data_IF_957899283676
#
_entry.id   IF_957899283676
#
_cell.length_a   1.000
_cell.length_b   1.000
_cell.length_c   1.000
_cell.angle_alpha   90.00
_cell.angle_beta   90.00
_cell.angle_gamma   90.00
#
_symmetry.space_group_name_H-M   'P 1'
#
loop_
_entity.id
_entity.type
_entity.pdbx_description
1 polymer ?
#
# COMPACT_ATOMS: atom_id res chain seq x y z
N UNK A 1 26.78 -18.07 0.22
CA UNK A 1 25.63 -18.63 -0.71
C UNK A 1 24.40 -19.53 0.44
N UNK A 2 25.30 -20.24 1.26
CA UNK A 2 24.29 -20.37 2.71
C UNK A 2 23.12 -19.89 2.74
N UNK A 3 23.54 -18.15 3.36
CA UNK A 3 22.90 -17.20 3.33
C UNK A 3 21.73 -16.85 2.65
N UNK A 4 22.37 -16.72 1.35
CA UNK A 4 21.31 -16.74 0.08
C UNK A 4 20.55 -17.61 -0.51
N UNK A 5 20.57 -18.93 -0.18
CA UNK A 5 19.58 -20.15 -0.13
C UNK A 5 18.09 -19.96 0.44
N UNK A 6 18.13 -19.37 1.15
CA UNK A 6 16.53 -18.97 2.07
C UNK A 6 16.05 -17.64 0.86
N UNK A 7 16.46 -16.95 0.81
CA UNK A 7 16.15 -15.59 0.23
C UNK A 7 15.77 -15.92 -1.44
N UNK A 8 16.65 -16.79 -2.29
CA UNK A 8 17.09 -16.50 -3.56
C UNK A 8 17.57 -18.10 -3.76
N UNK A 9 16.54 -19.15 -3.68
CA UNK A 9 17.33 -20.36 -4.17
C UNK A 9 17.76 -20.50 -5.31
N UNK A 10 17.10 -19.94 -6.37
CA UNK A 10 17.89 -19.95 -7.93
C UNK A 10 18.55 -19.58 -8.43
N UNK A 11 19.23 -18.38 -7.56
CA UNK A 11 20.55 -17.95 -7.26
C UNK A 11 21.67 -18.35 -6.53
N UNK A 12 21.17 -19.23 -5.49
CA UNK A 12 21.96 -19.89 -4.77
C UNK A 12 22.44 -21.26 -5.57
N UNK A 13 21.56 -21.91 -6.36
CA UNK A 13 21.78 -23.13 -7.15
C UNK A 13 22.55 -22.52 -8.39
N UNK A 14 22.67 -21.31 -9.15
CA UNK A 14 23.39 -21.35 -10.08
C UNK A 14 24.98 -20.95 -9.75
N UNK A 15 25.28 -20.14 -8.23
CA UNK A 15 26.45 -19.68 -7.95
C UNK A 15 26.65 -21.33 -6.99
N UNK A 16 26.26 -21.84 -7.00
CA UNK A 16 27.06 -23.63 -6.37
C UNK A 16 27.24 -23.97 -7.33
N UNK A 17 26.63 -24.45 -9.00
CA UNK A 17 27.11 -24.62 -9.94
C UNK A 17 28.38 -23.81 -10.69
N UNK A 18 28.52 -22.22 -10.65
CA UNK A 18 29.58 -21.62 -10.75
C UNK A 18 30.60 -22.53 -9.85
N UNK A 19 30.89 -22.42 -9.02
CA UNK A 19 31.59 -22.85 -7.83
C UNK A 19 32.04 -24.34 -7.61
N UNK A 20 31.57 -24.95 -8.36
CA UNK A 20 31.28 -26.53 -8.86
C UNK A 20 31.42 -27.19 -7.32
N UNK A 21 30.55 -26.74 -6.04
CA UNK A 21 30.51 -27.03 -4.39
C UNK A 21 29.53 -27.12 -3.99
N UNK A 22 27.92 -27.85 -4.18
CA UNK A 22 26.86 -27.96 -3.40
C UNK A 22 27.13 -28.00 -2.34
N UNK A 23 26.20 -26.66 -1.52
CA UNK A 23 26.01 -26.88 -0.05
C UNK A 23 24.58 -26.93 0.37
N UNK A 24 24.87 -27.92 1.93
CA UNK A 24 23.87 -28.65 2.03
C UNK A 24 23.19 -27.74 3.57
N UNK A 25 24.21 -27.33 4.53
CA UNK A 25 23.66 -26.23 5.12
C UNK A 25 24.66 -25.13 5.41
N UNK A 26 24.52 -24.35 6.85
CA UNK A 26 25.11 -23.28 7.42
C UNK A 26 26.62 -23.52 7.32
N UNK A 27 26.20 -24.76 8.41
CA UNK A 27 27.67 -25.25 8.70
C UNK A 27 29.46 -25.01 7.42
N UNK A 28 28.66 -25.63 6.28
CA UNK A 28 29.87 -25.09 5.60
C UNK A 28 30.36 -24.39 4.64
N UNK A 29 29.87 -23.10 5.67
CA UNK A 29 30.93 -22.17 5.62
C UNK A 29 31.79 -22.29 6.18
N UNK A 30 32.32 -23.02 7.19
CA UNK A 30 33.36 -22.88 8.03
C UNK A 30 34.71 -23.70 7.27
N UNK A 31 34.33 -24.30 5.89
CA UNK A 31 34.98 -24.85 5.12
C UNK A 31 35.84 -23.99 4.00
N UNK A 32 36.95 -23.39 4.07
CA UNK A 32 37.18 -22.55 2.93
C UNK A 32 37.20 -23.86 1.62
N UNK A 33 37.07 -23.35 0.52
CA UNK A 33 36.98 -23.92 -0.99
C UNK A 33 38.89 -23.81 -1.07
N UNK A 34 39.64 -24.84 -0.80
CA UNK A 34 41.21 -24.37 -1.45
C UNK A 34 41.09 -25.02 -2.17
N UNK A 35 42.14 -24.94 -3.55
CA UNK A 35 42.66 -26.07 -4.03
C UNK A 35 41.24 -26.50 -5.40
N UNK A 36 40.56 -25.55 -5.52
CA UNK A 36 39.23 -26.00 -6.18
C UNK A 36 39.08 -25.40 -7.70
N UNK A 37 38.98 -26.52 -8.88
CA UNK A 37 38.34 -25.53 -10.23
C UNK A 37 37.12 -24.77 -10.05
N UNK A 38 36.92 -23.75 -10.19
CA UNK A 38 35.41 -23.13 -10.68
C UNK A 38 35.19 -23.41 -12.01
N UNK A 39 33.76 -23.26 -12.57
CA UNK A 39 33.53 -23.09 -13.67
C UNK A 39 32.96 -21.81 -14.47
N UNK A 40 33.08 -22.10 -15.62
CA UNK A 40 33.09 -20.48 -16.73
C UNK A 40 32.44 -19.60 -15.90
N UNK A 41 32.48 -18.44 -15.90
CA UNK A 41 31.95 -17.45 -15.08
C UNK A 41 30.52 -17.44 -15.92
N UNK A 42 29.32 -17.54 -14.99
CA UNK A 42 27.79 -17.18 -16.07
C UNK A 42 27.29 -15.89 -15.38
N UNK A 43 26.55 -14.55 -15.96
CA UNK A 43 25.95 -13.61 -14.89
C UNK A 43 24.82 -14.02 -14.56
N UNK A 44 24.72 -13.46 -12.72
CA UNK A 44 23.25 -14.12 -12.18
C UNK A 44 22.49 -13.08 -12.66
N UNK A 45 22.62 -12.30 -12.75
CA UNK A 45 21.35 -10.92 -12.86
C UNK A 45 21.85 -10.66 -13.97
N UNK A 46 21.20 -10.05 -15.26
CA UNK A 46 21.00 -9.28 -16.13
C UNK A 46 20.42 -8.05 -15.61
N UNK A 47 20.18 -6.66 -16.05
CA UNK A 47 19.62 -5.73 -16.15
C UNK A 47 17.98 -6.02 -16.72
N UNK A 48 17.10 -6.02 -15.68
CA UNK A 48 15.66 -6.23 -16.04
C UNK A 48 15.46 -4.75 -17.60
N UNK A 49 15.16 -5.00 -18.64
CA UNK A 49 14.49 -4.04 -19.39
C UNK A 49 13.46 -3.78 -19.27
N UNK A 50 13.50 -2.52 -19.42
CA UNK A 50 12.14 -1.86 -19.49
C UNK A 50 10.90 -2.91 -20.50
N UNK A 51 11.53 -3.35 -21.15
CA UNK A 51 10.52 -3.76 -22.87
C UNK A 51 9.89 -4.98 -22.15
N UNK A 52 10.57 -6.08 -21.42
CA UNK A 52 9.81 -6.91 -20.77
C UNK A 52 9.13 -6.33 -19.44
N UNK A 53 9.25 -5.47 -18.75
CA UNK A 53 8.05 -5.13 -17.65
C UNK A 53 6.78 -4.38 -18.56
N UNK A 54 7.21 -3.53 -19.94
CA UNK A 54 6.04 -3.94 -20.60
C UNK A 54 5.09 -4.62 -20.96
N UNK A 55 5.83 -5.68 -21.52
CA UNK A 55 5.24 -6.99 -22.02
C UNK A 55 4.54 -7.68 -20.95
N UNK A 56 5.52 -7.68 -19.98
CA UNK A 56 4.56 -8.78 -18.66
C UNK A 56 3.63 -7.85 -18.13
N UNK A 57 3.24 -6.73 -18.18
CA UNK A 57 2.31 -5.86 -17.79
C UNK A 57 0.96 -5.73 -18.59
N UNK A 58 1.65 -5.77 -20.21
CA UNK A 58 0.20 -6.47 -21.09
C UNK A 58 -0.50 -7.71 -21.01
N UNK A 59 0.17 -8.76 -21.00
CA UNK A 59 -0.07 -9.86 -20.67
C UNK A 59 -1.05 -10.32 -19.44
N UNK A 60 -0.68 -9.68 -18.72
CA UNK A 60 -1.92 -9.26 -17.21
C UNK A 60 -3.05 -8.90 -17.61
N UNK A 61 -2.92 -7.95 -18.26
CA UNK A 61 -4.24 -7.09 -18.80
C UNK A 61 -5.16 -7.79 -19.59
N UNK A 62 -5.01 -9.09 -20.24
CA UNK A 62 -5.69 -9.27 -20.99
C UNK A 62 -6.73 -10.42 -20.51
N UNK A 63 -6.37 -11.16 -19.09
CA UNK A 63 -6.75 -12.15 -18.44
C UNK A 63 -7.68 -11.46 -17.75
N UNK A 64 -7.94 -10.27 -17.54
CA UNK A 64 -9.04 -10.00 -16.86
C UNK A 64 -10.59 -9.19 -17.04
N UNK A 65 -10.52 -9.17 -18.45
CA UNK A 65 -12.19 -9.02 -19.35
C UNK A 65 -13.36 -9.58 -19.19
N UNK A 66 -13.81 -10.04 -18.61
CA UNK A 66 -15.18 -10.28 -18.55
C UNK A 66 -15.86 -9.94 -19.15
N UNK A 67 -17.33 -9.52 -19.77
CA UNK A 67 -17.77 -8.93 -21.40
C UNK A 67 -18.75 -8.12 -20.64
N UNK A 68 -18.88 -7.01 -21.63
CA UNK A 68 -19.87 -5.83 -21.23
C UNK A 68 -21.76 -5.84 -21.69
N UNK A 69 -22.43 -5.62 -20.61
CA UNK A 69 -23.97 -5.60 -21.01
C UNK A 69 -24.33 -4.22 -21.15
N UNK A 70 -24.83 -3.93 -22.12
CA UNK A 70 -25.86 -2.80 -22.64
C UNK A 70 -26.48 -2.03 -21.71
N UNK A 71 -26.63 -0.62 -21.82
CA UNK A 71 -27.43 0.16 -21.71
C UNK A 71 -27.71 1.68 -21.46
N UNK A 72 -27.79 2.24 -22.78
CA UNK A 72 -27.69 4.29 -22.17
C UNK A 72 -29.25 4.37 -22.95
N UNK A 73 -29.89 5.47 -22.77
CA UNK A 73 -29.68 6.98 -23.09
C UNK A 73 -30.96 7.44 -22.05
N UNK A 74 -30.88 8.62 -21.99
CA UNK A 74 -30.63 10.13 -22.45
C UNK A 74 -30.59 11.33 -21.90
N UNK A 75 -29.56 12.39 -21.89
CA UNK A 75 -29.73 13.62 -22.52
C UNK A 75 -30.23 14.70 -21.35
N UNK A 76 -29.95 15.98 -21.06
CA UNK A 76 -28.77 16.85 -21.88
C UNK A 76 -28.43 17.86 -20.78
N UNK A 77 -27.81 18.55 -20.84
CA UNK A 77 -27.21 19.65 -21.93
C UNK A 77 -25.66 20.19 -21.16
N UNK A 78 -24.64 20.30 -22.04
CA UNK A 78 -23.51 20.78 -21.92
C UNK A 78 -23.09 22.38 -22.18
N UNK A 79 -22.17 23.54 -21.84
CA UNK A 79 -20.63 23.16 -21.94
C UNK A 79 -20.31 24.11 -20.53
N UNK A 80 -18.39 24.18 -20.21
CA UNK A 80 -17.59 24.11 -20.85
C UNK A 80 -15.82 23.50 -19.94
N UNK A 81 -15.53 23.29 -20.10
CA UNK A 81 -13.80 22.71 -20.29
C UNK A 81 -13.46 22.97 -18.69
N UNK A 82 -12.72 22.09 -17.75
CA UNK A 82 -11.18 21.83 -17.56
C UNK A 82 -11.45 20.39 -17.55
N UNK A 83 -10.08 19.86 -18.73
CA UNK A 83 -9.48 18.36 -18.80
C UNK A 83 -8.89 18.06 -17.70
N UNK A 84 -9.11 16.96 -17.10
CA UNK A 84 -8.16 16.07 -16.22
C UNK A 84 -8.20 14.41 -17.02
N UNK A 85 -7.38 14.80 -17.21
CA UNK A 85 -6.98 13.07 -18.11
C UNK A 85 -6.28 12.16 -16.83
N UNK A 86 -7.19 11.16 -16.70
CA UNK A 86 -6.46 10.38 -15.25
C UNK A 86 -5.44 9.69 -16.03
N UNK A 87 -4.17 9.74 -15.70
CA UNK A 87 -3.46 8.82 -15.96
C UNK A 87 -2.92 7.89 -14.96
N UNK A 88 -2.80 6.01 -14.93
CA UNK A 88 -2.81 5.25 -13.80
C UNK A 88 -0.96 5.70 -13.64
N UNK A 89 -1.02 5.71 -12.25
CA UNK A 89 0.15 6.26 -11.46
C UNK A 89 1.15 4.85 -11.14
N UNK A 90 1.95 4.83 -11.69
CA UNK A 90 2.80 3.30 -11.58
C UNK A 90 3.91 4.18 -10.65
N UNK A 91 3.81 3.43 -9.62
CA UNK A 91 5.28 3.51 -8.84
C UNK A 91 6.73 3.01 -9.15
N UNK A 92 7.12 4.06 -9.43
CA UNK A 92 9.03 4.20 -9.84
C UNK A 92 9.73 4.88 -9.52
N UNK A 93 9.09 5.98 -9.53
CA UNK A 93 10.16 7.46 -9.78
C UNK A 93 10.17 8.46 -7.90
N UNK A 94 11.32 8.98 -8.02
CA UNK A 94 11.27 9.64 -6.83
C UNK A 94 10.38 10.98 -7.21
N UNK A 95 9.44 11.21 -6.76
CA UNK A 95 8.00 11.96 -6.51
C UNK A 95 8.45 13.45 -7.65
N UNK A 96 7.97 13.91 -8.83
CA UNK A 96 7.68 15.42 -9.40
C UNK A 96 6.99 15.65 -7.63
N UNK A 97 8.20 16.96 -7.24
CA UNK A 97 7.56 17.65 -6.18
C UNK A 97 6.61 18.41 -6.39
N UNK A 98 5.38 18.59 -5.25
CA UNK A 98 4.00 18.93 -5.56
C UNK A 98 4.50 20.24 -5.30
N UNK A 99 3.51 21.14 -5.32
CA UNK A 99 3.73 22.46 -4.87
C UNK A 99 2.64 22.42 -3.54
N UNK A 100 2.80 22.95 -2.47
CA UNK A 100 2.48 23.66 -1.48
C UNK A 100 0.89 23.81 -1.64
N UNK A 101 0.33 24.21 -3.02
CA UNK A 101 -0.82 24.42 -3.12
C UNK A 101 -1.64 23.00 -3.03
N UNK A 102 -0.78 22.08 -3.41
CA UNK A 102 -1.85 20.70 -3.50
C UNK A 102 -1.71 20.28 -2.33
N UNK A 103 -0.64 20.30 -0.93
CA UNK A 103 -1.30 19.75 -0.17
C UNK A 103 -2.12 20.59 0.92
N UNK A 104 -2.29 21.92 0.45
CA UNK A 104 -3.52 23.16 0.79
C UNK A 104 -5.02 22.16 0.47
N UNK A 105 -4.86 21.84 -0.80
CA UNK A 105 -6.02 21.14 -1.13
C UNK A 105 -6.64 20.28 -0.23
N UNK A 106 -5.57 19.16 0.28
CA UNK A 106 -6.13 18.18 0.89
C UNK A 106 -6.52 18.70 2.68
N UNK A 107 -7.74 18.81 3.07
CA UNK A 107 -8.40 18.64 4.53
C UNK A 107 -7.88 17.64 5.48
N UNK A 108 -6.81 17.67 5.73
CA UNK A 108 -6.25 16.99 7.20
C UNK A 108 -6.41 17.43 8.46
N UNK A 109 -7.36 16.34 8.86
CA UNK A 109 -7.76 16.84 10.83
C UNK A 109 -7.23 16.15 11.27
N UNK A 110 -7.87 16.82 13.00
CA UNK A 110 -7.04 15.25 13.67
C UNK A 110 -8.49 15.21 14.35
N UNK A 111 -8.79 13.70 14.34
CA UNK A 111 -10.30 13.23 15.05
C UNK A 111 -10.02 12.51 15.91
N UNK A 112 -10.50 12.30 17.47
CA UNK A 112 -10.52 11.92 18.45
C UNK A 112 -11.17 10.35 17.88
N UNK A 113 -10.93 9.31 18.09
CA UNK A 113 -11.72 8.22 18.08
C UNK A 113 -12.38 7.79 18.99
N UNK A 114 -14.21 7.77 19.04
CA UNK A 114 -14.82 7.82 20.00
C UNK A 114 -15.30 6.28 20.11
N UNK A 115 -15.36 5.69 18.86
CA UNK A 115 -16.02 4.27 18.68
C UNK A 115 -14.93 3.46 18.00
N UNK A 116 -14.50 2.36 18.11
CA UNK A 116 -13.83 1.39 17.67
C UNK A 116 -14.39 -0.34 17.13
N UNK A 117 -14.39 -1.16 16.23
CA UNK A 117 -15.36 -2.08 15.80
C UNK A 117 -14.96 -3.05 15.07
N UNK A 118 -15.49 -3.88 14.84
CA UNK A 118 -15.00 -4.97 13.88
C UNK A 118 -16.14 -4.58 12.84
N UNK A 119 -15.87 -4.89 11.62
CA UNK A 119 -17.04 -4.96 10.29
C UNK A 119 -17.44 -6.40 10.32
N UNK A 120 -18.89 -6.72 10.24
CA UNK A 120 -19.63 -7.69 10.08
C UNK A 120 -19.62 -8.28 8.94
N UNK A 121 -18.75 -9.03 8.12
CA UNK A 121 -18.34 -9.20 6.49
C UNK A 121 -17.01 -8.84 5.73
N UNK A 122 -16.20 -8.33 7.26
CA UNK A 122 -14.67 -7.48 6.63
C UNK A 122 -13.89 -8.30 7.50
N UNK A 123 -12.75 -9.29 7.30
CA UNK A 123 -11.87 -9.84 8.23
C UNK A 123 -10.28 -8.82 7.87
N UNK A 124 -10.81 -7.55 7.27
CA UNK A 124 -9.54 -6.67 7.21
C UNK A 124 -9.86 -5.08 7.45
N UNK A 125 -11.27 -5.12 7.79
CA UNK A 125 -11.54 -3.84 8.28
C UNK A 125 -11.90 -3.50 9.20
N UNK A 126 -11.90 -2.23 10.08
CA UNK A 126 -12.24 -1.47 11.61
C UNK A 126 -13.33 -0.68 10.97
N UNK A 127 -14.08 -0.30 11.81
CA UNK A 127 -14.73 0.44 11.45
C UNK A 127 -14.99 1.83 12.63
N UNK A 128 -14.37 2.77 12.46
CA UNK A 128 -14.11 4.38 13.55
C UNK A 128 -15.50 5.14 13.35
N UNK A 129 -15.85 5.43 14.60
CA UNK A 129 -16.02 6.60 14.50
C UNK A 129 -15.61 7.72 15.41
N UNK A 130 -15.14 8.91 14.47
CA UNK A 130 -14.65 9.30 15.10
C UNK A 130 -14.88 10.87 14.81
N UNK A 131 -14.52 11.59 16.54
CA UNK A 131 -14.98 13.22 16.59
C UNK A 131 -14.33 13.92 15.61
N UNK A 132 -14.92 14.81 14.72
CA UNK A 132 -14.91 16.06 13.89
C UNK A 132 -14.26 17.31 14.43
N UNK A 133 -14.82 17.66 16.15
CA UNK A 133 -14.91 19.05 16.39
C UNK A 133 -15.95 19.49 15.87
N UNK A 134 -15.74 20.91 15.14
CA UNK A 134 -16.66 21.38 14.16
C UNK A 134 -17.71 20.66 13.17
N UNK A 135 -16.53 19.61 12.93
CA UNK A 135 -17.28 18.79 11.78
C UNK A 135 -18.27 17.68 12.14
N UNK A 136 -18.49 17.74 13.07
CA UNK A 136 -19.42 16.56 13.95
C UNK A 136 -18.45 15.38 13.90
N UNK A 137 -19.65 14.46 14.38
CA UNK A 137 -18.84 12.65 14.26
C UNK A 137 -18.75 12.48 12.67
N UNK A 138 -17.95 11.65 12.33
CA UNK A 138 -17.74 10.82 11.05
C UNK A 138 -17.32 9.49 11.19
N UNK A 139 -17.78 8.58 10.26
CA UNK A 139 -17.53 7.11 10.23
C UNK A 139 -16.46 7.07 9.28
N UNK A 140 -15.44 6.58 9.36
CA UNK A 140 -14.16 5.71 8.56
C UNK A 140 -14.21 4.87 8.63
N UNK A 141 -14.25 3.69 7.62
CA UNK A 141 -13.29 2.29 7.54
C UNK A 141 -12.03 2.10 7.44
N UNK A 142 -11.44 1.40 8.09
CA UNK A 142 -9.73 1.68 7.59
C UNK A 142 -9.21 -0.22 7.99
N UNK A 143 -8.15 -0.14 7.27
CA UNK A 143 -7.96 -1.56 6.71
C UNK A 143 -6.80 -2.28 7.61
N UNK A 144 -6.76 -1.81 8.89
CA UNK A 144 -5.44 -1.75 9.99
C UNK A 144 -5.97 -3.14 10.49
N UNK A 145 -6.97 -3.85 10.38
CA UNK A 145 -7.80 -4.82 10.97
C UNK A 145 -6.31 -6.17 11.72
N UNK A 146 -5.38 -6.20 10.39
CA UNK A 146 -4.14 -7.31 10.42
C UNK A 146 -3.47 -6.78 11.24
N UNK A 147 -3.01 -5.40 12.04
CA UNK A 147 -2.13 -5.00 12.66
C UNK A 147 -2.90 -4.58 13.92
N UNK A 148 -3.77 -4.47 14.40
CA UNK A 148 -4.80 -3.96 15.56
C UNK A 148 -5.67 -5.20 15.39
N UNK A 149 -5.35 -5.79 16.45
CA UNK A 149 -6.14 -6.77 16.99
C UNK A 149 -7.36 -6.55 17.78
N UNK A 150 -6.94 -5.53 18.40
CA UNK A 150 -7.82 -4.89 19.87
C UNK A 150 -8.46 -3.40 19.64
N UNK A 151 -9.65 -3.73 18.83
CA UNK A 151 -10.03 -2.47 18.33
C UNK A 151 -10.39 -1.40 19.79
N UNK A 152 -10.57 -1.74 21.04
CA UNK A 152 -10.73 -0.95 21.71
C UNK A 152 -9.62 -0.17 22.65
N UNK A 153 -8.23 -0.42 22.14
CA UNK A 153 -7.34 0.16 22.39
C UNK A 153 -7.09 1.35 21.37
N UNK A 154 -7.69 1.31 20.52
CA UNK A 154 -7.91 2.24 19.75
C UNK A 154 -8.77 3.54 19.93
N UNK A 155 -9.77 3.15 21.17
CA UNK A 155 -10.70 4.59 21.70
C UNK A 155 -9.86 5.43 22.27
N UNK A 156 -10.44 6.67 22.15
CA UNK A 156 -9.65 7.67 22.91
C UNK A 156 -8.32 8.32 22.13
N UNK A 157 -8.19 7.77 21.38
CA UNK A 157 -6.74 8.06 20.83
C UNK A 157 -7.17 9.54 19.57
N UNK A 158 -5.87 10.49 19.48
CA UNK A 158 -5.98 11.35 18.45
C UNK A 158 -5.42 10.79 17.00
N UNK A 159 -6.17 10.48 16.01
CA UNK A 159 -5.63 10.32 14.82
C UNK A 159 -6.27 11.12 13.86
N UNK A 160 -4.86 10.98 12.88
CA UNK A 160 -4.91 12.00 11.41
C UNK A 160 -5.94 11.50 10.45
N UNK A 161 -6.93 12.12 10.06
CA UNK A 161 -7.73 12.00 9.05
C UNK A 161 -8.00 12.70 7.85
N UNK A 162 -8.30 12.63 6.64
CA UNK A 162 -8.71 13.77 5.34
C UNK A 162 -10.22 13.94 5.24
N UNK A 163 -10.43 14.83 5.55
CA UNK A 163 -12.15 15.33 6.12
C UNK A 163 -12.58 15.46 4.77
N UNK A 164 -12.24 16.08 2.95
CA UNK A 164 -12.72 16.14 2.51
C UNK A 164 -12.41 15.62 1.11
N UNK A 165 -12.67 14.22 1.70
CA UNK A 165 -12.41 12.96 0.70
C UNK A 165 -14.00 12.03 0.25
N UNK A 166 -14.23 12.26 -1.25
CA UNK A 166 -15.55 11.48 -1.18
C UNK A 166 -15.78 11.21 -0.53
N UNK A 167 -17.22 10.91 0.00
CA UNK A 167 -17.95 9.65 0.70
C UNK A 167 -18.24 8.38 -0.29
N UNK A 168 -17.53 7.55 -0.13
CA UNK A 168 -17.66 6.63 -0.51
C UNK A 168 -18.37 5.39 0.09
N UNK A 169 -19.29 4.79 -0.77
CA UNK A 169 -20.32 4.28 -0.20
C UNK A 169 -19.49 2.55 -0.23
N UNK A 170 -19.46 2.03 0.82
CA UNK A 170 -18.77 0.45 0.87
C UNK A 170 -19.92 -0.10 1.40
N UNK A 171 -20.33 -1.72 1.11
CA UNK A 171 -21.14 -3.02 1.53
C UNK A 171 -21.09 -2.41 3.21
N UNK A 172 -20.43 -1.84 4.05
CA UNK A 172 -20.66 -2.20 5.52
C UNK A 172 -21.52 -0.62 5.83
N UNK A 173 -21.20 0.52 4.71
CA UNK A 173 -21.38 1.69 5.50
C UNK A 173 -20.69 3.10 4.43
N UNK A 174 -21.28 4.28 4.64
CA UNK A 174 -20.26 5.45 3.88
C UNK A 174 -19.47 5.36 4.53
N UNK A 175 -18.03 5.65 3.88
CA UNK A 175 -17.01 6.06 4.51
C UNK A 175 -16.81 7.37 4.26
N UNK A 176 -16.77 8.41 4.79
CA UNK A 176 -16.97 10.03 5.33
C UNK A 176 -15.32 10.62 5.45
N UNK A 177 -14.21 9.93 5.01
CA UNK A 177 -12.60 10.35 4.97
C UNK A 177 -11.51 8.59 5.07
N UNK A 178 -10.83 8.67 5.19
CA UNK A 178 -9.62 8.15 5.04
C UNK A 178 -8.54 8.80 6.07
N UNK A 179 -8.21 8.03 7.16
CA UNK A 179 -7.44 7.83 8.19
C UNK A 179 -5.93 7.37 7.24
N UNK A 180 -5.23 7.86 8.18
CA UNK A 180 -3.44 7.56 7.63
C UNK A 180 -3.16 6.50 8.62
N UNK A 181 -2.29 5.59 7.60
CA UNK A 181 -1.56 5.06 8.18
C UNK A 181 -0.09 4.66 8.05
N UNK A 182 0.96 4.35 8.28
CA UNK A 182 2.29 4.23 7.57
C UNK A 182 2.51 3.19 8.10
N UNK A 183 2.86 2.28 7.00
CA UNK A 183 3.64 1.28 6.89
C UNK A 183 4.02 0.78 5.37
N UNK A 184 4.66 -0.38 5.57
CA UNK A 184 5.52 -0.91 4.22
C UNK A 184 4.22 -2.12 3.96
N UNK A 185 4.20 -2.27 2.23
CA UNK A 185 3.61 -3.63 1.08
C UNK A 185 3.81 -4.62 1.63
N UNK A 186 2.52 -5.24 2.20
CA UNK A 186 1.90 -5.97 3.03
C UNK A 186 2.49 -6.51 4.23
N UNK A 187 3.17 -5.07 4.77
CA UNK A 187 3.76 -5.37 6.03
C UNK A 187 2.56 -4.81 7.68
N UNK A 188 2.77 -4.56 8.55
CA UNK A 188 2.10 -4.11 9.17
C UNK A 188 2.02 -2.72 9.10
N UNK A 189 0.25 -2.36 9.45
CA UNK A 189 0.16 -0.70 9.38
C UNK A 189 0.37 0.16 10.91
N UNK A 190 0.89 0.45 10.98
CA UNK A 190 0.95 1.73 12.07
C UNK A 190 0.23 3.21 11.74
N UNK A 191 -0.62 2.78 12.73
CA UNK A 191 -2.30 4.19 12.97
C UNK A 191 -0.79 5.51 13.13
N UNK A 192 -1.54 6.76 12.41
CA UNK A 192 -0.49 7.77 13.02
C UNK A 192 -1.74 8.61 13.74
N UNK A 193 -0.98 8.32 15.29
CA UNK A 193 -1.28 9.51 16.20
C UNK A 193 -0.77 10.84 16.33
N UNK A 194 -1.89 11.96 17.01
CA UNK A 194 -1.13 12.92 17.14
C UNK A 194 -1.04 13.45 18.62
N UNK A 195 0.11 13.96 19.17
CA UNK A 195 0.45 14.65 20.24
C UNK A 195 -0.82 14.83 20.98
N UNK A 196 -0.94 14.53 22.81
CA UNK A 196 -1.76 15.00 23.28
C UNK A 196 -2.52 16.41 23.57
N UNK A 197 -1.40 17.28 23.19
CA UNK A 197 -2.26 18.51 22.44
C UNK A 197 -3.05 18.63 21.74
N UNK A 198 -3.15 17.90 20.60
CA UNK A 198 -3.97 17.78 19.36
C UNK A 198 -5.49 18.01 20.04
N UNK A 199 -6.25 18.94 19.23
CA UNK A 199 -7.67 18.52 19.52
C UNK A 199 -8.51 18.58 18.75
N UNK A 200 -9.73 17.25 18.65
CA UNK A 200 -10.58 17.09 17.40
C UNK A 200 -10.76 18.91 16.68
N UNK A 201 -10.84 18.13 15.25
CA UNK A 201 -11.17 19.27 14.32
C UNK A 201 -9.44 20.01 14.13
N UNK A 202 -8.87 20.22 14.74
CA UNK A 202 -7.66 20.71 14.52
C UNK A 202 -7.01 20.43 12.85
N UNK A 203 -7.12 21.67 12.41
CA UNK A 203 -6.06 21.54 10.79
C UNK A 203 -4.55 20.84 10.79
N UNK A 204 -4.62 20.28 10.55
CA UNK A 204 -2.83 19.37 10.08
C UNK A 204 -2.17 20.24 8.65
N UNK A 205 -1.08 21.18 9.05
CA UNK A 205 -0.24 21.93 8.53
C UNK A 205 0.90 21.32 8.03
#
# INVERSE_FOLDING_TARGET
>A
LAALKPVLPANALQAEGFLNAPMHGWGDIAKPLTAHTIAAYVALFTRIDPKMIDAMTDASKDTLAAPPAEAKPAKAEKPAKVEVKAEPRAEGEASAYIGIDDFAKLDLRIGKVLECGFVEGSDKLLRFLLDAGDLGQRQIFSGIRGSYGEPEKLVGRSVVFIANLAPRKMRFGLSEGMILSAGFDGGALALLDADAGAQPGMPVR
#
